data_IF_705328428755
#
_entry.id   IF_705328428755
#
_cell.length_a   1.000
_cell.length_b   1.000
_cell.length_c   1.000
_cell.angle_alpha   90.00
_cell.angle_beta   90.00
_cell.angle_gamma   90.00
#
_symmetry.space_group_name_H-M   'P 1'
#
loop_
_entity.id
_entity.type
_entity.pdbx_description
1 polymer ?
#
# COMPACT_ATOMS: atom_id res chain seq x y z
N UNK A 1 48.40 -73.06 19.20
CA UNK A 1 48.93 -71.66 18.85
C UNK A 1 49.07 -70.73 19.96
N UNK A 2 50.24 -69.80 19.59
CA UNK A 2 51.18 -69.41 20.82
C UNK A 2 50.58 -68.29 21.45
N UNK A 3 50.22 -67.90 22.92
CA UNK A 3 49.66 -67.03 23.69
C UNK A 3 49.90 -65.84 23.47
N UNK A 4 51.13 -65.28 22.54
CA UNK A 4 50.89 -64.33 21.85
C UNK A 4 50.31 -63.80 20.22
N UNK A 5 49.18 -64.84 19.91
CA UNK A 5 48.70 -64.42 18.81
C UNK A 5 47.33 -64.53 19.50
N UNK A 6 47.18 -65.13 20.35
CA UNK A 6 45.95 -64.78 20.90
C UNK A 6 45.54 -63.42 21.68
N UNK A 7 47.00 -62.74 22.42
CA UNK A 7 46.95 -61.17 22.68
C UNK A 7 46.57 -60.80 22.01
N UNK A 8 47.17 -60.52 20.75
CA UNK A 8 47.33 -59.46 19.50
C UNK A 8 45.41 -59.75 18.59
N UNK A 9 44.95 -60.64 18.79
CA UNK A 9 43.65 -61.17 18.15
C UNK A 9 42.77 -60.22 19.14
N UNK A 10 42.94 -60.67 20.63
CA UNK A 10 42.35 -60.03 21.38
C UNK A 10 41.94 -58.24 21.19
N UNK A 11 43.22 -57.66 21.43
CA UNK A 11 43.79 -56.03 21.04
C UNK A 11 42.81 -55.75 19.69
N UNK A 12 43.37 -56.64 18.73
CA UNK A 12 42.23 -55.84 17.65
C UNK A 12 40.92 -55.72 17.46
N UNK A 13 39.98 -57.07 18.24
CA UNK A 13 38.71 -57.24 18.73
C UNK A 13 38.33 -55.88 19.42
N UNK A 14 39.42 -55.84 20.91
CA UNK A 14 38.63 -54.25 21.71
C UNK A 14 38.92 -52.99 20.89
N UNK A 15 40.26 -52.96 20.24
CA UNK A 15 40.05 -51.78 19.15
C UNK A 15 38.95 -51.84 18.02
N UNK A 16 38.37 -52.60 17.59
CA UNK A 16 37.18 -52.57 16.49
C UNK A 16 35.79 -52.31 17.30
N UNK A 17 36.01 -52.80 18.38
CA UNK A 17 34.74 -52.64 19.12
C UNK A 17 34.75 -51.29 19.61
N UNK A 18 36.02 -50.57 20.11
CA UNK A 18 35.87 -49.12 20.90
C UNK A 18 35.47 -48.06 19.47
N UNK A 19 35.77 -48.51 18.15
CA UNK A 19 35.87 -47.69 16.90
C UNK A 19 34.69 -48.13 16.80
N UNK A 20 33.58 -49.24 16.79
CA UNK A 20 32.08 -49.06 16.69
C UNK A 20 31.34 -48.49 17.52
N UNK A 21 31.82 -48.34 18.64
CA UNK A 21 31.24 -47.88 19.67
C UNK A 21 31.43 -46.12 19.24
N UNK A 22 32.21 -45.42 19.20
CA UNK A 22 32.75 -44.11 18.98
C UNK A 22 32.39 -43.74 17.44
N UNK A 23 31.57 -44.73 16.30
CA UNK A 23 31.43 -44.28 15.48
C UNK A 23 29.28 -44.14 16.06
N UNK A 24 28.60 -44.92 16.77
CA UNK A 24 27.92 -45.16 17.21
C UNK A 24 27.37 -44.00 17.99
N UNK A 25 28.37 -43.72 18.79
CA UNK A 25 28.19 -42.26 19.62
C UNK A 25 28.03 -41.10 18.56
N UNK A 26 28.89 -40.72 17.74
CA UNK A 26 29.27 -39.95 16.50
C UNK A 26 27.34 -39.73 16.04
N UNK A 27 27.21 -40.99 15.37
CA UNK A 27 26.29 -41.25 14.56
C UNK A 27 25.00 -40.51 15.55
N UNK A 28 24.74 -41.14 17.18
CA UNK A 28 23.35 -40.17 17.85
C UNK A 28 23.82 -39.22 17.98
N UNK A 29 24.77 -38.55 18.26
CA UNK A 29 25.04 -36.96 18.23
C UNK A 29 24.64 -36.63 17.45
N UNK A 30 25.27 -36.59 15.92
CA UNK A 30 24.95 -36.16 14.55
C UNK A 30 22.74 -36.04 14.24
N UNK A 31 22.63 -37.43 14.78
CA UNK A 31 20.73 -37.70 15.00
C UNK A 31 20.42 -36.56 15.56
N UNK A 32 20.84 -36.58 17.00
CA UNK A 32 20.24 -35.47 18.08
C UNK A 32 20.17 -33.86 17.72
N UNK A 33 21.35 -34.00 17.00
CA UNK A 33 21.95 -32.07 16.42
C UNK A 33 20.65 -32.06 15.01
N UNK A 34 20.97 -33.03 14.57
CA UNK A 34 19.29 -32.93 13.15
C UNK A 34 18.50 -32.92 13.71
N UNK A 35 17.72 -33.43 15.11
CA UNK A 35 16.46 -33.46 15.13
C UNK A 35 16.49 -32.16 16.22
N UNK A 36 17.29 -31.61 16.99
CA UNK A 36 17.06 -30.08 17.11
C UNK A 36 16.76 -29.35 16.11
N UNK A 37 17.99 -29.14 15.00
CA UNK A 37 17.85 -27.86 13.95
C UNK A 37 16.50 -28.31 12.99
N UNK A 38 15.69 -29.76 13.03
CA UNK A 38 14.54 -29.48 12.55
C UNK A 38 13.38 -29.24 13.30
N UNK A 39 13.60 -29.51 14.53
CA UNK A 39 12.42 -28.81 15.62
C UNK A 39 12.41 -26.91 15.46
N UNK A 40 14.18 -26.47 15.50
CA UNK A 40 13.79 -25.20 15.20
C UNK A 40 13.47 -24.60 13.86
N UNK A 41 13.41 -25.50 12.76
CA UNK A 41 12.94 -25.16 11.63
C UNK A 41 11.43 -24.98 11.54
N UNK A 42 11.14 -26.24 12.26
CA UNK A 42 9.23 -26.34 12.34
C UNK A 42 8.82 -24.85 13.47
N UNK A 43 9.77 -24.52 14.21
CA UNK A 43 8.97 -23.67 14.98
C UNK A 43 8.71 -22.23 14.46
N UNK A 44 10.33 -21.84 13.56
CA UNK A 44 10.16 -20.49 12.94
C UNK A 44 9.32 -20.29 11.68
N UNK A 45 9.25 -21.43 10.96
CA UNK A 45 8.12 -21.92 9.85
C UNK A 45 6.72 -21.92 10.52
N UNK A 46 6.52 -21.90 11.51
CA UNK A 46 5.12 -21.95 12.17
C UNK A 46 4.74 -20.67 12.98
N UNK A 47 5.83 -19.81 13.22
CA UNK A 47 6.08 -18.62 13.76
C UNK A 47 5.58 -17.56 12.67
N UNK A 48 6.42 -17.88 11.45
CA UNK A 48 6.44 -17.01 10.40
C UNK A 48 4.79 -17.37 9.79
N UNK A 49 4.40 -18.37 9.42
CA UNK A 49 3.16 -18.97 9.01
C UNK A 49 1.58 -18.11 10.04
N UNK A 50 2.05 -17.92 11.18
CA UNK A 50 1.06 -17.52 11.75
C UNK A 50 1.05 -16.37 12.01
N UNK A 51 2.32 -15.30 12.10
CA UNK A 51 2.73 -14.04 11.72
C UNK A 51 2.06 -13.54 10.36
N UNK A 52 2.48 -14.22 9.31
CA UNK A 52 1.36 -14.00 8.08
C UNK A 52 -0.07 -14.30 7.92
N UNK A 53 -0.70 -15.45 8.82
CA UNK A 53 -2.05 -15.42 8.61
C UNK A 53 -2.39 -14.61 9.21
N UNK A 54 -1.92 -13.64 10.43
CA UNK A 54 -2.56 -12.40 11.29
C UNK A 54 -1.98 -11.28 10.69
N UNK A 55 -0.76 -10.89 9.99
CA UNK A 55 -0.78 -10.03 8.96
C UNK A 55 -1.71 -10.31 7.89
N UNK A 56 -2.36 -11.14 7.35
CA UNK A 56 -3.49 -11.22 6.36
C UNK A 56 -4.46 -9.93 7.14
N UNK A 57 -4.24 -8.65 7.03
CA UNK A 57 -5.20 -7.85 7.39
C UNK A 57 -6.36 -7.99 6.29
N UNK A 58 -7.62 -8.39 6.74
CA UNK A 58 -8.92 -8.52 6.18
C UNK A 58 -8.79 -7.37 5.05
N UNK A 59 -8.55 -7.61 3.54
CA UNK A 59 -8.70 -6.39 2.92
C UNK A 59 -9.77 -5.87 3.18
N UNK A 60 -10.03 -4.56 3.34
CA UNK A 60 -10.71 -3.36 3.39
C UNK A 60 -11.96 -3.89 2.50
N UNK A 61 -13.10 -3.46 3.53
CA UNK A 61 -14.36 -4.16 2.91
C UNK A 61 -14.81 -3.11 1.92
N UNK A 62 -15.23 -3.04 0.71
CA UNK A 62 -15.59 -2.22 -0.50
C UNK A 62 -17.07 -2.00 0.07
N UNK A 63 -17.45 -1.04 0.50
CA UNK A 63 -19.00 -0.38 0.95
C UNK A 63 -19.63 0.14 -0.56
N UNK A 64 -19.20 1.14 -1.11
CA UNK A 64 -19.75 1.52 -2.48
C UNK A 64 -18.65 1.60 -3.60
N UNK A 65 -19.31 2.34 -4.67
CA UNK A 65 -18.12 2.65 -5.75
C UNK A 65 -18.18 3.79 -6.34
N UNK A 66 -16.50 4.72 -6.43
CA UNK A 66 -16.90 5.51 -7.10
C UNK A 66 -16.78 5.14 -8.50
N UNK A 67 -17.24 5.78 -9.67
CA UNK A 67 -17.01 5.44 -11.16
C UNK A 67 -16.63 6.85 -12.09
N UNK A 68 -15.46 6.69 -12.08
CA UNK A 68 -14.76 7.95 -13.26
C UNK A 68 -14.33 7.72 -14.37
N UNK A 69 -15.66 8.87 -15.25
CA UNK A 69 -15.28 8.53 -16.58
C UNK A 69 -13.67 9.56 -16.95
N UNK A 70 -12.95 9.14 -17.58
CA UNK A 70 -11.92 10.16 -18.29
C UNK A 70 -11.67 10.31 -19.60
N UNK A 71 -11.07 11.16 -20.22
CA UNK A 71 -10.48 11.44 -21.45
C UNK A 71 -9.96 9.77 -22.05
N UNK A 72 -9.05 8.95 -21.14
CA UNK A 72 -8.50 7.99 -21.28
C UNK A 72 -9.00 6.59 -21.00
N UNK A 73 -10.48 6.87 -20.77
CA UNK A 73 -11.52 5.52 -20.20
C UNK A 73 -12.18 5.67 -18.64
N UNK A 74 -12.50 4.29 -18.26
CA UNK A 74 -13.20 4.65 -16.94
C UNK A 74 -12.14 3.76 -15.54
N UNK A 75 -12.53 4.12 -14.77
CA UNK A 75 -11.82 4.08 -13.45
C UNK A 75 -12.77 3.70 -12.33
N UNK A 76 -12.58 2.55 -12.11
CA UNK A 76 -13.52 2.26 -10.68
C UNK A 76 -13.09 1.84 -9.71
N UNK A 77 -13.06 2.60 -8.81
CA UNK A 77 -12.80 2.95 -7.31
C UNK A 77 -13.86 2.27 -6.43
N UNK A 78 -13.26 1.04 -5.61
CA UNK A 78 -14.01 0.45 -4.00
C UNK A 78 -13.47 1.51 -2.49
N UNK A 79 -15.14 2.12 -2.49
CA UNK A 79 -14.50 2.80 -1.29
C UNK A 79 -14.76 2.15 0.00
N UNK A 80 -13.90 2.84 1.19
CA UNK A 80 -13.81 1.93 1.82
C UNK A 80 -14.43 2.35 3.18
N UNK A 81 -15.47 2.72 3.52
CA UNK A 81 -16.72 3.04 4.05
C UNK A 81 -16.25 2.67 5.44
N UNK A 82 -16.04 1.31 5.76
CA UNK A 82 -16.16 0.98 7.13
C UNK A 82 -14.69 1.95 7.83
N UNK A 83 -13.48 1.82 7.36
CA UNK A 83 -11.65 2.47 7.37
C UNK A 83 -12.23 4.30 7.58
N UNK A 84 -12.71 4.25 6.77
CA UNK A 84 -12.38 6.20 6.35
C UNK A 84 -14.07 7.06 5.95
N UNK A 85 -15.02 6.54 7.24
CA UNK A 85 -16.46 6.26 6.80
C UNK A 85 -17.07 8.51 6.40
N UNK A 86 -16.32 9.08 7.46
CA UNK A 86 -16.31 10.69 7.12
C UNK A 86 -15.82 10.72 5.82
N UNK A 87 -14.18 10.19 5.21
CA UNK A 87 -13.91 10.33 3.99
C UNK A 87 -14.40 10.43 2.90
N UNK A 88 -14.91 8.64 3.07
CA UNK A 88 -15.85 8.15 1.91
C UNK A 88 -17.35 9.29 1.98
N UNK A 89 -17.97 9.43 3.04
CA UNK A 89 -18.99 10.35 2.56
C UNK A 89 -19.15 11.45 1.80
N UNK A 90 -17.98 12.85 2.43
CA UNK A 90 -17.22 13.31 1.76
C UNK A 90 -17.00 13.39 0.15
N UNK A 91 -16.17 12.63 -0.02
CA UNK A 91 -15.86 12.47 -1.91
C UNK A 91 -17.18 12.05 -2.06
N UNK A 92 -17.94 11.39 -1.97
CA UNK A 92 -19.46 10.61 -2.14
C UNK A 92 -19.60 12.00 -2.48
N UNK A 93 -20.39 13.08 -1.94
CA UNK A 93 -21.15 14.25 -1.37
C UNK A 93 -20.96 15.06 -3.09
N UNK A 94 -19.42 15.45 -2.85
CA UNK A 94 -18.50 16.42 -3.68
C UNK A 94 -18.85 15.32 -5.62
N UNK A 95 -19.01 14.33 -5.26
CA UNK A 95 -19.03 13.11 -6.84
C UNK A 95 -20.75 13.52 -7.06
N UNK A 96 -21.53 13.40 -6.18
CA UNK A 96 -23.26 13.35 -6.67
C UNK A 96 -23.46 15.27 -6.43
N UNK A 97 -22.71 16.35 -6.14
CA UNK A 97 -23.21 17.38 -6.77
C UNK A 97 -22.23 17.85 -8.15
N UNK A 98 -21.40 17.09 -8.26
CA UNK A 98 -20.70 17.22 -9.80
C UNK A 98 -19.64 17.59 -9.78
N UNK A 99 -18.83 18.03 -8.60
CA UNK A 99 -18.07 18.62 -7.68
C UNK A 99 -16.54 18.22 -8.81
N UNK A 100 -16.41 17.44 -9.53
CA UNK A 100 -15.05 16.82 -9.83
C UNK A 100 -15.15 17.02 -11.54
N UNK A 101 -16.77 17.40 -12.04
CA UNK A 101 -16.83 17.20 -13.23
C UNK A 101 -15.74 17.63 -14.09
N UNK A 102 -15.51 17.81 -15.02
CA UNK A 102 -14.48 18.76 -15.93
C UNK A 102 -13.14 19.02 -15.46
N UNK A 103 -12.57 18.49 -14.18
CA UNK A 103 -11.46 18.53 -13.77
C UNK A 103 -10.73 18.06 -14.51
N UNK A 104 -8.92 18.65 -14.64
CA UNK A 104 -8.14 17.83 -15.06
C UNK A 104 -6.74 17.23 -14.09
N UNK A 105 -5.94 16.08 -14.43
CA UNK A 105 -5.17 15.73 -13.61
C UNK A 105 -4.22 16.12 -13.67
N UNK A 106 -4.52 17.40 -13.13
CA UNK A 106 -3.03 18.39 -13.01
C UNK A 106 -1.77 18.51 -11.68
N UNK A 107 -1.78 16.84 -11.77
CA UNK A 107 -0.12 16.40 -11.32
C UNK A 107 -0.15 14.66 -11.48
N UNK A 108 0.71 14.98 -12.54
CA UNK A 108 0.85 13.35 -12.93
C UNK A 108 2.46 13.33 -12.77
N UNK A 109 2.72 12.32 -12.01
CA UNK A 109 4.21 11.51 -11.70
C UNK A 109 4.80 10.22 -11.78
N UNK A 110 5.62 9.64 -11.76
CA UNK A 110 5.84 8.61 -11.76
C UNK A 110 5.03 7.12 -10.64
N UNK A 111 5.00 8.16 -9.50
CA UNK A 111 4.23 7.56 -8.27
C UNK A 111 2.72 7.84 -8.57
N UNK A 112 2.53 8.48 -8.68
CA UNK A 112 0.91 9.86 -8.36
C UNK A 112 0.21 10.08 -9.54
N UNK A 113 -0.92 10.07 -9.55
CA UNK A 113 -1.66 11.32 -10.62
C UNK A 113 -2.49 11.84 -8.86
N UNK A 114 -3.11 13.17 -9.11
CA UNK A 114 -3.93 13.78 -8.36
C UNK A 114 -4.97 14.74 -9.52
N UNK A 115 -5.56 14.51 -8.94
CA UNK A 115 -6.98 16.12 -9.23
C UNK A 115 -7.67 16.64 -8.12
N UNK A 116 -8.87 17.01 -8.20
CA UNK A 116 -9.87 17.25 -7.52
C UNK A 116 -9.63 19.52 -7.18
N UNK A 117 -8.85 19.85 -7.47
CA UNK A 117 -9.22 21.77 -7.27
C UNK A 117 -9.14 21.95 -8.66
N UNK A 118 -10.35 23.11 -8.47
CA UNK A 118 -10.65 23.60 -9.47
C UNK A 118 -9.70 24.51 -9.88
N UNK A 119 -8.97 25.35 -8.96
CA UNK A 119 -8.08 26.10 -9.18
C UNK A 119 -7.00 25.95 -9.57
N UNK A 120 -5.94 24.33 -9.34
CA UNK A 120 -5.25 23.45 -9.90
C UNK A 120 -5.23 23.24 -11.27
N UNK A 121 -6.56 22.77 -11.29
CA UNK A 121 -7.52 22.06 -12.64
C UNK A 121 -6.70 23.27 -13.77
N UNK A 122 -7.84 24.51 -13.51
CA UNK A 122 -7.69 25.61 -14.20
C UNK A 122 -5.74 26.13 -14.62
N UNK A 123 -5.28 26.40 -13.41
CA UNK A 123 -3.63 25.76 -13.99
C UNK A 123 -3.15 25.17 -15.10
N UNK A 124 -3.48 24.00 -14.87
CA UNK A 124 -3.00 22.98 -15.49
C UNK A 124 -3.79 23.11 -17.24
N UNK A 125 -4.87 23.69 -16.95
CA UNK A 125 -5.62 24.08 -18.26
C UNK A 125 -4.56 24.75 -19.46
N UNK A 126 -3.90 26.13 -18.36
CA UNK A 126 -3.40 27.44 -19.12
C UNK A 126 -1.94 27.02 -19.19
N UNK A 127 -1.20 25.85 -18.92
CA UNK A 127 0.16 25.69 -18.91
C UNK A 127 0.96 26.99 -18.32
N UNK A 128 1.69 27.60 -19.61
CA UNK A 128 2.39 29.03 -19.27
C UNK A 128 1.51 30.01 -19.03
N UNK A 129 0.75 29.86 -19.90
CA UNK A 129 -0.05 31.18 -20.13
C UNK A 129 -0.82 31.65 -18.57
N UNK A 130 -1.45 32.84 -18.58
CA UNK A 130 -2.64 33.10 -17.52
C UNK A 130 -3.57 33.27 -17.54
N UNK A 131 -4.44 32.43 -16.86
CA UNK A 131 -5.84 32.89 -16.67
C UNK A 131 -6.54 33.86 -16.64
N UNK A 132 -7.42 34.26 -17.15
CA UNK A 132 -8.36 35.37 -16.85
C UNK A 132 -8.56 35.35 -14.89
N UNK A 133 -8.22 36.15 -14.56
CA UNK A 133 -8.21 36.59 -12.96
C UNK A 133 -9.51 36.14 -12.35
N UNK A 134 -10.90 36.40 -12.96
CA UNK A 134 -12.46 36.18 -12.64
C UNK A 134 -12.43 34.76 -12.29
N UNK A 135 -11.75 33.72 -13.27
CA UNK A 135 -11.86 32.73 -13.59
C UNK A 135 -11.27 32.24 -12.34
N UNK A 136 -9.78 32.71 -12.04
CA UNK A 136 -8.70 32.36 -11.01
C UNK A 136 -10.07 32.47 -9.91
N UNK A 137 -10.34 33.54 -9.59
CA UNK A 137 -11.28 33.89 -8.26
C UNK A 137 -12.15 32.97 -8.31
N UNK A 138 -13.08 32.55 -9.42
CA UNK A 138 -14.39 31.93 -9.29
C UNK A 138 -13.75 30.22 -8.92
N UNK A 139 -12.54 29.77 -9.33
CA UNK A 139 -11.72 28.61 -8.70
C UNK A 139 -11.54 28.36 -7.59
N UNK A 140 -10.78 29.40 -6.89
CA UNK A 140 -10.43 29.34 -5.47
C UNK A 140 -11.61 29.36 -4.40
N UNK A 141 -12.56 30.68 -5.54
CA UNK A 141 -13.73 30.26 -4.15
C UNK A 141 -14.69 28.71 -4.07
N UNK A 142 -14.93 28.09 -5.43
CA UNK A 142 -15.32 27.06 -5.10
C UNK A 142 -14.19 25.84 -3.99
N UNK A 143 -13.02 25.65 -4.48
CA UNK A 143 -12.31 24.77 -3.64
C UNK A 143 -12.33 25.30 -2.30
N UNK A 144 -12.43 26.88 -1.79
CA UNK A 144 -12.85 27.04 -0.41
C UNK A 144 -13.81 27.24 0.08
N UNK A 145 -15.32 26.96 -0.25
CA UNK A 145 -16.81 26.83 -0.08
C UNK A 145 -16.42 25.22 0.56
N UNK A 146 -15.21 24.62 0.43
CA UNK A 146 -15.28 22.86 0.72
C UNK A 146 -15.00 22.68 2.29
N UNK A 147 -15.72 22.16 2.87
CA UNK A 147 -14.99 22.25 4.65
C UNK A 147 -13.98 20.90 4.12
N UNK A 148 -13.30 21.49 5.42
CA UNK A 148 -12.07 20.16 5.79
C UNK A 148 -12.56 18.73 6.38
N UNK A 149 -12.07 17.68 5.49
CA UNK A 149 -12.32 16.47 6.61
C UNK A 149 -11.38 16.20 7.41
N UNK A 150 -11.50 15.46 8.77
CA UNK A 150 -10.78 14.81 9.81
C UNK A 150 -9.95 13.75 8.97
N UNK A 151 -8.73 13.62 9.64
CA UNK A 151 -7.71 12.13 8.94
C UNK A 151 -8.48 11.10 9.99
N UNK A 152 -8.05 9.92 8.46
CA UNK A 152 -8.87 8.63 8.97
C UNK A 152 -7.72 7.86 8.62
N UNK A 153 -6.66 8.62 9.48
CA UNK A 153 -5.66 7.37 9.21
C UNK A 153 -5.51 5.40 9.52
N UNK A 154 -5.18 5.04 8.61
CA UNK A 154 -5.44 3.39 9.10
C UNK A 154 -4.71 2.11 8.21
N UNK A 155 -4.89 2.61 6.65
CA UNK A 155 -4.76 2.21 5.39
C UNK A 155 -3.19 2.35 5.02
N UNK A 156 -2.10 1.28 3.97
CA UNK A 156 -1.54 1.61 3.45
C UNK A 156 -1.46 2.40 2.27
N UNK A 157 -0.59 3.18 1.85
CA UNK A 157 -0.52 3.98 0.25
C UNK A 157 -0.04 2.67 -0.24
N UNK A 158 -0.51 1.83 -0.79
CA UNK A 158 0.46 1.19 -2.19
C UNK A 158 -0.06 1.43 -3.64
N UNK A 159 0.23 0.96 -4.36
CA UNK A 159 -0.01 0.94 -5.50
C UNK A 159 -1.75 0.52 -6.16
N UNK A 160 -2.35 1.28 -6.59
CA UNK A 160 -3.88 1.75 -7.11
C UNK A 160 -4.42 2.27 -5.70
N UNK A 161 -4.40 2.15 -4.15
CA UNK A 161 -4.67 2.76 -3.33
C UNK A 161 -5.06 4.38 -3.81
N UNK A 162 -6.23 4.95 -3.17
CA UNK A 162 -6.48 6.31 -3.09
C UNK A 162 -6.69 6.80 -1.93
N UNK A 163 -6.34 8.30 -1.94
CA UNK A 163 -5.85 8.67 -0.84
C UNK A 163 -6.40 10.40 -0.80
N UNK A 164 -6.80 11.03 0.40
CA UNK A 164 -6.94 12.29 0.20
C UNK A 164 -5.52 13.21 0.24
N UNK A 165 -5.24 14.15 -0.51
CA UNK A 165 -4.49 15.36 -0.45
C UNK A 165 -4.63 16.43 0.11
N UNK A 166 -3.68 16.82 0.74
CA UNK A 166 -3.49 18.05 1.91
C UNK A 166 -2.43 18.91 1.78
N UNK A 167 -2.39 20.02 1.88
CA UNK A 167 -1.77 21.29 2.12
C UNK A 167 -0.19 20.29 3.21
N UNK A 168 1.00 20.96 2.92
CA UNK A 168 1.63 20.66 4.07
C UNK A 168 2.36 22.12 4.40
N UNK A 169 2.46 22.53 5.72
CA UNK A 169 2.82 23.23 6.40
C UNK A 169 4.22 23.88 6.08
N UNK A 170 4.17 25.21 5.91
CA UNK A 170 5.29 25.84 4.73
C UNK A 170 6.36 25.93 6.16
N UNK A 171 6.48 25.53 7.19
CA UNK A 171 7.65 25.67 8.38
C UNK A 171 8.61 24.38 8.03
N UNK A 172 7.22 23.92 8.75
CA UNK A 172 7.48 22.24 8.88
C UNK A 172 7.72 21.38 7.56
N UNK A 173 6.92 21.48 6.42
CA UNK A 173 7.20 20.78 5.24
C UNK A 173 6.65 19.24 6.00
N UNK A 174 5.58 19.71 6.55
CA UNK A 174 5.15 18.33 6.79
C UNK A 174 3.46 18.21 6.66
N UNK A 175 2.55 17.05 5.98
CA UNK A 175 1.26 17.81 6.04
C UNK A 175 0.55 17.84 6.81
N UNK A 176 -0.51 18.69 6.40
CA UNK A 176 -1.17 19.65 7.57
C UNK A 176 -2.35 18.75 8.10
N UNK A 177 -2.72 18.25 9.39
CA UNK A 177 -3.47 17.60 10.15
C UNK A 177 -5.15 18.09 9.74
N UNK A 178 -5.89 17.25 9.68
CA UNK A 178 -7.44 17.28 9.77
C UNK A 178 -7.61 18.75 8.17
N UNK A 179 -7.02 18.79 7.29
CA UNK A 179 -6.61 19.65 6.09
C UNK A 179 -7.36 19.57 4.71
N UNK A 180 -7.63 18.53 4.55
CA UNK A 180 -7.92 17.48 3.37
C UNK A 180 -9.74 18.29 2.84
N UNK A 181 -9.84 18.74 1.81
CA UNK A 181 -10.82 19.18 1.34
C UNK A 181 -11.08 18.25 -0.15
N UNK A 182 -10.69 18.78 -0.99
CA UNK A 182 -11.20 18.63 -2.56
C UNK A 182 -10.37 17.28 -3.31
N UNK A 183 -8.82 17.64 -2.87
CA UNK A 183 -8.09 17.46 -3.91
C UNK A 183 -7.73 15.83 -3.38
N UNK A 184 -8.14 14.70 -4.15
CA UNK A 184 -7.35 13.15 -3.75
C UNK A 184 -6.55 13.01 -4.99
N UNK A 185 -5.63 11.57 -4.65
CA UNK A 185 -4.73 11.17 -5.24
C UNK A 185 -5.18 9.53 -5.94
N UNK A 186 -4.25 9.05 -6.58
CA UNK A 186 -4.32 7.71 -6.98
C UNK A 186 -2.74 7.28 -7.20
N UNK A 187 -2.36 6.45 -6.33
CA UNK A 187 -1.06 5.41 -6.54
C UNK A 187 -0.44 4.77 -7.68
N UNK A 188 0.27 5.10 -8.19
CA UNK A 188 0.98 4.19 -9.33
C UNK A 188 2.39 3.17 -8.62
N UNK A 189 2.59 3.69 -7.53
CA UNK A 189 3.62 2.80 -6.95
C UNK A 189 3.58 2.83 -5.70
N UNK A 190 3.96 1.64 -4.86
CA UNK A 190 3.70 1.43 -3.16
C UNK A 190 4.61 2.97 -2.76
N UNK A 191 4.15 3.94 -1.61
CA UNK A 191 4.17 4.79 -0.86
C UNK A 191 4.37 4.70 0.58
N UNK A 192 5.12 3.34 1.55
CA UNK A 192 4.74 3.69 2.53
C UNK A 192 5.23 5.06 3.47
N UNK A 193 6.13 5.70 2.87
CA UNK A 193 6.25 7.11 3.30
C UNK A 193 5.04 7.93 4.02
N UNK A 194 4.09 8.14 3.34
CA UNK A 194 2.34 8.49 3.55
C UNK A 194 1.88 7.66 4.63
N UNK A 195 1.90 6.86 4.85
CA UNK A 195 0.87 5.79 6.03
C UNK A 195 0.74 6.95 7.56
N UNK A 196 1.75 7.91 7.67
CA UNK A 196 1.29 8.28 8.78
C UNK A 196 0.82 9.50 8.46
N UNK A 197 0.29 9.85 7.59
CA UNK A 197 -0.27 11.39 6.97
C UNK A 197 -1.09 11.81 6.46
N UNK A 198 -1.54 10.27 5.37
CA UNK A 198 -2.22 11.00 4.73
C UNK A 198 -3.70 9.24 4.89
N UNK A 199 -4.96 9.88 4.87
CA UNK A 199 -6.38 8.93 4.76
C UNK A 199 -6.15 8.43 3.47
N UNK A 200 -6.34 7.22 3.05
CA UNK A 200 -6.73 6.29 2.29
C UNK A 200 -7.99 5.91 2.52
N UNK A 201 -9.08 6.13 1.79
CA UNK A 201 -10.72 5.42 1.42
C UNK A 201 -10.55 4.86 0.49
N UNK A 202 -9.70 4.41 -0.84
CA UNK A 202 -10.71 3.48 -1.64
C UNK A 202 -9.32 2.77 -1.92
N UNK A 203 -9.83 1.96 -3.30
CA UNK A 203 -8.63 1.10 -4.43
C UNK A 203 -9.19 1.30 -5.71
N UNK A 204 -8.21 1.59 -6.43
CA UNK A 204 -8.83 1.17 -7.98
C UNK A 204 -9.40 -0.32 -7.81
N UNK A 205 -10.46 -0.53 -8.83
CA UNK A 205 -10.49 -2.08 -8.49
C UNK A 205 -10.58 -2.68 -10.03
N UNK A 206 -10.89 -1.45 -11.00
CA UNK A 206 -10.87 -1.56 -12.57
C UNK A 206 -10.20 -0.24 -13.14
N UNK A 207 -9.75 0.14 -14.56
CA UNK A 207 -8.88 1.10 -15.33
C UNK A 207 -7.39 1.19 -14.47
N UNK A 208 -6.32 0.32 -14.23
CA UNK A 208 -5.29 0.79 -13.67
C UNK A 208 -4.22 1.26 -14.45
N UNK A 209 -4.69 0.34 -15.61
CA UNK A 209 -3.85 0.62 -16.90
C UNK A 209 -4.29 1.97 -17.52
N UNK A 210 -5.59 2.81 -17.11
CA UNK A 210 -5.95 3.82 -17.43
C UNK A 210 -5.28 5.11 -16.67
N UNK A 211 -5.33 4.68 -15.31
CA UNK A 211 -4.38 5.33 -14.41
C UNK A 211 -2.69 5.52 -14.68
N UNK A 212 -2.62 4.50 -15.28
CA UNK A 212 -1.06 4.56 -15.39
C UNK A 212 -0.46 5.46 -16.56
N UNK A 213 -1.42 5.76 -17.66
CA UNK A 213 -1.65 6.13 -19.12
C UNK A 213 -1.87 7.79 -19.14
N UNK A 214 -2.76 8.53 -17.71
CA UNK A 214 -3.07 9.55 -17.60
C UNK A 214 -1.55 10.77 -17.87
N UNK A 215 -2.24 11.94 -18.34
CA UNK A 215 -1.50 12.74 -18.67
C UNK A 215 -1.93 14.29 -18.02
N UNK A 216 -1.14 15.37 -18.06
CA UNK A 216 -1.53 16.26 -17.23
C UNK A 216 -2.76 17.24 -18.55
N UNK A 217 -2.75 16.65 -19.89
CA UNK A 217 -3.76 17.14 -20.26
C UNK A 217 -4.76 16.27 -20.54
N UNK A 218 -5.19 15.49 -19.17
CA UNK A 218 -6.63 14.59 -19.73
C UNK A 218 -7.20 15.02 -18.54
N UNK A 219 -8.66 14.66 -18.91
CA UNK A 219 -10.11 15.53 -17.85
C UNK A 219 -10.52 13.88 -17.14
N UNK A 220 -10.99 14.08 -16.10
CA UNK A 220 -12.32 13.59 -16.08
C UNK A 220 -13.48 14.31 -15.74
N UNK A 221 -13.95 13.72 -16.64
CA UNK A 221 -15.17 14.09 -17.45
C UNK A 221 -16.50 13.91 -16.46
N UNK A 222 -16.32 12.98 -15.44
CA UNK A 222 -17.52 12.49 -14.22
C UNK A 222 -17.13 11.77 -13.58
N UNK A 223 -17.46 12.54 -12.46
CA UNK A 223 -17.54 11.12 -11.38
C UNK A 223 -18.69 10.49 -10.88
N UNK A 224 -19.56 9.46 -10.98
CA UNK A 224 -20.44 9.42 -9.93
C UNK A 224 -20.58 8.18 -8.58
N UNK A 225 -21.21 7.81 -7.84
CA UNK A 225 -21.21 6.90 -6.48
C UNK A 225 -22.19 5.86 -6.97
N UNK A 226 -21.59 4.46 -7.21
CA UNK A 226 -22.80 3.50 -6.98
C UNK A 226 -22.79 2.56 -5.95
#
# INVERSE_FOLDING_TARGET
MGRAQKLKQQRKEEEARRERERKRELRMRILAVAGVLAAVGITVGLVILVNNLKNREKEPKITSRLVLETTKGEIVIGLYGNEAPLTVQHVTDLAQEGFYDGLRWYRVEDFVVQTGSHYHSLRAEYGEAEPDQAAVEEAISRDQEVEAVPDEIGLSNLRGMVGMAKPSDPQTQKPQVDSATTDFYILKQDAPGLDAYFTVFGKVIKGMEVVDSLETTDTLLSARVE
#
